data_IF_272330016062
#
_entry.id   IF_272330016062
#
_cell.length_a   1.000
_cell.length_b   1.000
_cell.length_c   1.000
_cell.angle_alpha   90.00
_cell.angle_beta   90.00
_cell.angle_gamma   90.00
#
_symmetry.space_group_name_H-M   'P 1'
#
loop_
_entity.id
_entity.type
_entity.pdbx_description
1 polymer ?
#
# COMPACT_ATOMS: atom_id res chain seq x y z
N UNK A 1 9.62 -2.32 20.24
CA UNK A 1 8.64 -1.80 19.13
C UNK A 1 9.64 -1.30 17.55
N UNK A 2 8.58 -1.15 16.45
CA UNK A 2 9.28 -1.24 15.00
C UNK A 2 8.42 0.19 14.76
N UNK A 3 9.57 0.83 14.24
CA UNK A 3 8.83 1.90 13.44
C UNK A 3 8.94 1.91 11.75
N UNK A 4 7.99 2.24 11.44
CA UNK A 4 8.07 1.94 9.45
C UNK A 4 7.67 3.87 9.50
N UNK A 5 8.30 3.68 8.42
CA UNK A 5 8.60 4.88 7.29
C UNK A 5 8.16 4.42 6.10
N UNK A 6 7.18 5.17 5.19
CA UNK A 6 7.28 5.14 3.91
C UNK A 6 6.71 6.76 3.32
N UNK A 7 8.60 7.00 2.72
CA UNK A 7 8.49 7.98 1.95
C UNK A 7 7.80 8.57 0.68
N UNK A 8 6.64 8.64 0.65
CA UNK A 8 5.99 9.09 -0.59
C UNK A 8 6.36 9.61 -1.44
N UNK A 9 5.77 10.13 -2.71
CA UNK A 9 5.97 11.74 -2.86
C UNK A 9 5.37 12.75 -2.74
N UNK A 10 4.21 12.87 -1.95
CA UNK A 10 3.36 13.93 -1.44
C UNK A 10 3.83 14.26 0.05
N UNK A 11 3.93 12.52 0.69
CA UNK A 11 3.70 12.91 2.10
C UNK A 11 4.63 11.78 2.43
N UNK A 12 4.64 11.81 3.91
CA UNK A 12 5.77 10.34 4.65
C UNK A 12 4.52 9.55 5.71
N UNK A 13 4.87 9.35 5.44
CA UNK A 13 3.79 8.11 6.76
C UNK A 13 4.42 7.23 7.47
N UNK A 14 4.48 7.36 8.86
CA UNK A 14 5.01 6.60 9.77
C UNK A 14 3.92 5.84 10.89
N UNK A 15 4.31 4.47 11.23
CA UNK A 15 3.66 3.73 11.39
C UNK A 15 4.46 2.99 12.51
N UNK A 16 3.79 2.98 13.90
CA UNK A 16 4.53 2.06 15.21
C UNK A 16 3.70 0.90 15.35
N UNK A 17 4.67 0.27 15.51
CA UNK A 17 4.15 -1.50 15.79
C UNK A 17 4.61 -2.00 17.31
N UNK A 18 3.81 -2.51 17.67
CA UNK A 18 3.95 -3.37 19.05
C UNK A 18 5.49 -4.36 19.38
N UNK A 19 6.00 -4.40 20.00
CA UNK A 19 6.42 -5.77 19.77
C UNK A 19 5.72 -7.15 20.03
N UNK A 20 5.70 -7.85 19.39
CA UNK A 20 5.17 -9.49 19.13
C UNK A 20 5.06 -10.04 20.62
N UNK A 21 3.51 -9.70 20.77
CA UNK A 21 2.99 -10.49 21.72
C UNK A 21 2.61 -12.11 21.43
N UNK A 22 3.24 -12.94 21.74
CA UNK A 22 2.73 -14.23 22.12
C UNK A 22 1.28 -14.40 23.05
N UNK A 23 0.24 -13.68 22.33
CA UNK A 23 -1.23 -13.90 22.56
C UNK A 23 -1.36 -15.36 22.96
N UNK A 24 -0.81 -16.65 23.76
CA UNK A 24 -1.75 -18.40 23.78
C UNK A 24 -2.95 -17.80 23.45
N UNK A 25 -3.83 -18.22 22.36
CA UNK A 25 -5.33 -18.36 22.50
C UNK A 25 -5.50 -19.40 22.06
N UNK A 26 -5.48 -20.79 23.11
CA UNK A 26 -6.16 -22.24 22.36
C UNK A 26 -6.02 -22.30 21.34
N UNK A 27 -4.88 -22.97 20.68
CA UNK A 27 -4.83 -23.72 19.53
C UNK A 27 -4.02 -22.97 18.50
N UNK A 28 -3.64 -22.01 18.23
CA UNK A 28 -3.04 -20.99 17.09
C UNK A 28 -2.31 -20.00 17.34
N UNK A 29 -1.21 -19.83 17.68
CA UNK A 29 -0.27 -18.82 18.10
C UNK A 29 -0.10 -18.19 16.84
N UNK A 30 -0.93 -17.15 15.82
CA UNK A 30 -0.75 -15.93 15.40
C UNK A 30 -0.35 -14.80 16.43
N UNK A 31 1.38 -14.53 15.71
CA UNK A 31 1.85 -13.13 16.59
C UNK A 31 0.65 -12.00 16.16
N UNK A 32 -0.02 -11.47 16.31
CA UNK A 32 -0.82 -10.40 16.21
C UNK A 32 -0.24 -9.46 16.82
N UNK A 33 0.49 -8.39 15.61
CA UNK A 33 1.44 -6.83 15.71
C UNK A 33 0.42 -6.06 15.87
N UNK A 34 -0.27 -5.52 16.71
CA UNK A 34 -0.94 -4.07 16.55
C UNK A 34 0.04 -3.01 16.63
N UNK A 35 -0.94 -2.04 15.39
CA UNK A 35 -0.70 -0.64 15.07
C UNK A 35 -1.00 0.20 16.32
N UNK A 36 0.23 0.53 16.52
CA UNK A 36 -0.13 1.93 18.43
C UNK A 36 -0.10 2.94 17.48
N UNK A 37 0.52 3.67 16.72
CA UNK A 37 0.12 4.89 16.22
C UNK A 37 0.57 5.10 14.45
N UNK A 38 -0.46 6.01 14.30
CA UNK A 38 -0.11 5.95 12.82
C UNK A 38 0.07 7.52 12.45
N UNK A 39 0.78 8.10 11.56
CA UNK A 39 0.91 9.53 11.67
C UNK A 39 1.28 9.87 9.65
N UNK A 40 0.76 11.03 9.34
CA UNK A 40 1.24 10.69 8.30
C UNK A 40 1.20 12.85 8.09
N UNK A 41 2.25 13.02 7.77
CA UNK A 41 3.31 14.61 7.38
C UNK A 41 3.70 14.99 6.19
N UNK A 42 3.86 15.97 6.24
CA UNK A 42 4.64 16.38 4.87
C UNK A 42 6.09 16.17 4.98
N UNK A 43 6.90 16.38 4.05
CA UNK A 43 8.38 16.29 4.24
C UNK A 43 9.11 17.03 4.92
N UNK A 44 8.93 18.57 5.22
CA UNK A 44 9.38 19.33 6.26
C UNK A 44 8.92 18.94 7.49
N UNK A 45 7.96 18.54 7.88
CA UNK A 45 7.88 18.33 9.38
C UNK A 45 8.28 16.77 9.57
N UNK A 46 8.63 15.78 8.92
CA UNK A 46 9.22 14.62 8.99
C UNK A 46 10.21 14.44 9.92
N UNK A 47 10.99 14.92 10.05
CA UNK A 47 12.10 14.69 11.50
C UNK A 47 12.11 15.05 12.44
N UNK A 48 10.50 16.32 12.40
CA UNK A 48 10.47 16.44 13.77
C UNK A 48 9.55 15.77 14.49
N UNK A 49 8.78 15.04 13.84
CA UNK A 49 7.49 14.09 13.66
C UNK A 49 8.75 12.49 14.43
N UNK A 50 9.46 12.40 13.73
CA UNK A 50 10.92 11.43 13.89
C UNK A 50 11.17 11.42 15.60
N UNK A 51 11.82 12.64 15.27
CA UNK A 51 11.97 13.19 17.14
C UNK A 51 11.10 12.81 18.08
N UNK A 52 9.58 13.62 17.62
CA UNK A 52 8.72 13.52 18.55
C UNK A 52 8.57 12.04 19.18
N UNK A 53 8.63 10.95 17.94
CA UNK A 53 8.15 9.46 18.29
C UNK A 53 8.87 8.87 19.23
N UNK A 54 10.02 9.41 18.70
CA UNK A 54 11.30 8.68 19.14
C UNK A 54 11.35 8.91 21.04
N UNK A 55 11.09 10.12 21.30
CA UNK A 55 10.63 10.58 23.06
C UNK A 55 9.67 10.59 23.27
N UNK A 56 8.76 9.89 22.98
CA UNK A 56 7.71 9.56 23.59
C UNK A 56 7.89 7.66 23.58
N UNK A 57 8.46 6.91 22.52
CA UNK A 57 8.61 5.83 22.73
C UNK A 57 10.20 4.86 23.06
N UNK A 58 10.89 5.62 23.90
CA UNK A 58 12.08 4.96 24.47
C UNK A 58 12.47 3.82 23.85
N UNK A 59 11.45 2.92 23.97
CA UNK A 59 11.96 1.65 23.64
C UNK A 59 11.36 0.79 22.11
N UNK A 60 11.38 2.06 21.06
CA UNK A 60 12.11 1.39 19.68
C UNK A 60 13.14 1.55 19.28
N UNK A 61 13.37 0.08 19.25
CA UNK A 61 14.64 -1.06 18.76
C UNK A 61 14.96 -1.17 17.37
N UNK A 62 13.84 -0.38 16.38
CA UNK A 62 13.88 -0.73 15.04
C UNK A 62 13.06 -0.34 14.17
N UNK A 63 14.10 0.58 13.02
CA UNK A 63 13.42 1.44 12.06
C UNK A 63 13.53 0.78 10.55
N UNK A 64 12.03 0.38 9.75
CA UNK A 64 12.48 -0.04 9.09
C UNK A 64 11.59 0.96 7.58
N UNK A 65 12.41 1.45 6.53
CA UNK A 65 12.19 2.29 5.50
C UNK A 65 11.93 2.21 4.47
N UNK A 66 11.10 2.90 3.53
CA UNK A 66 11.58 3.09 2.20
C UNK A 66 11.23 4.22 1.40
N UNK A 67 11.88 4.24 0.34
CA UNK A 67 11.29 5.88 -0.33
C UNK A 67 11.10 5.87 -1.42
N UNK A 68 10.49 6.89 -2.09
CA UNK A 68 10.04 7.34 -3.70
C UNK A 68 10.36 8.30 -3.88
N UNK A 69 11.25 8.58 -5.00
CA UNK A 69 12.11 9.65 -5.05
C UNK A 69 13.24 9.76 -4.60
N UNK A 70 13.20 11.09 -4.68
CA UNK A 70 14.44 11.93 -3.54
C UNK A 70 14.37 11.89 -2.23
N UNK A 71 15.37 11.61 -1.45
CA UNK A 71 14.87 11.34 -0.04
C UNK A 71 16.28 12.58 0.58
N UNK A 72 15.24 13.30 1.22
CA UNK A 72 15.87 14.78 2.13
C UNK A 72 17.38 14.24 3.14
N UNK A 73 18.12 15.44 2.87
CA UNK A 73 19.39 14.70 3.36
C UNK A 73 19.26 14.83 4.93
N UNK A 74 18.72 15.99 5.36
CA UNK A 74 18.12 16.00 6.77
C UNK A 74 17.68 14.75 7.17
N UNK A 75 16.97 14.18 6.20
CA UNK A 75 16.14 12.57 7.29
C UNK A 75 17.57 11.55 7.13
N UNK A 76 18.14 11.60 6.30
CA UNK A 76 19.57 10.49 5.83
C UNK A 76 20.66 10.85 7.14
N UNK A 77 20.81 12.01 7.32
CA UNK A 77 21.25 12.25 8.72
C UNK A 77 21.24 12.15 9.56
N UNK A 78 19.80 12.24 9.93
CA UNK A 78 18.50 11.63 11.61
C UNK A 78 18.97 10.59 11.60
N UNK A 79 18.62 9.55 10.05
CA UNK A 79 18.41 8.03 10.69
C UNK A 79 20.05 7.19 10.98
N UNK A 80 21.69 7.98 10.27
CA UNK A 80 22.60 7.31 10.69
C UNK A 80 22.98 7.83 12.12
N UNK A 81 22.49 8.80 12.58
CA UNK A 81 22.85 9.51 13.86
C UNK A 81 21.91 8.42 15.06
N UNK A 82 20.94 7.99 14.61
CA UNK A 82 20.28 6.79 15.61
C UNK A 82 20.67 5.66 16.17
N UNK A 83 20.56 4.99 17.37
CA UNK A 83 21.37 4.26 18.17
C UNK A 83 20.26 2.86 18.05
N UNK A 84 19.83 2.88 17.15
CA UNK A 84 18.41 1.76 16.66
C UNK A 84 18.99 1.04 16.04
N UNK A 85 18.58 0.13 15.31
CA UNK A 85 18.68 -0.78 13.79
C UNK A 85 17.77 0.03 12.69
N UNK A 86 18.84 0.74 11.84
CA UNK A 86 17.77 1.20 10.69
C UNK A 86 17.95 0.42 9.32
N UNK A 87 16.64 0.14 8.89
CA UNK A 87 16.70 -0.78 7.81
C UNK A 87 16.23 0.27 6.45
N UNK A 88 16.47 0.05 4.99
CA UNK A 88 16.03 0.46 4.32
C UNK A 88 15.73 -0.75 3.57
N UNK A 89 14.28 -0.79 2.93
CA UNK A 89 14.16 -1.41 1.70
C UNK A 89 14.42 -1.00 0.30
N UNK A 90 15.50 -2.08 -0.24
CA UNK A 90 15.86 -0.96 -1.74
C UNK A 90 15.08 -2.27 -3.06
N UNK A 91 14.45 -2.26 -3.67
CA UNK A 91 14.10 -3.48 -4.48
C UNK A 91 15.56 -4.21 -5.22
N UNK A 92 16.34 -3.18 -5.22
CA UNK A 92 18.13 -4.18 -6.06
C UNK A 92 18.47 -5.07 -5.17
N UNK A 93 18.18 -4.73 -3.57
CA UNK A 93 18.38 -5.59 -2.84
C UNK A 93 17.07 -6.38 -2.17
N UNK A 94 16.05 -7.40 -2.28
CA UNK A 94 14.76 -7.64 -1.98
C UNK A 94 15.28 -8.42 -0.67
N UNK A 95 14.29 -8.47 0.41
CA UNK A 95 14.63 -9.78 1.24
C UNK A 95 14.28 -11.20 0.96
N UNK A 96 15.37 -12.15 1.52
CA UNK A 96 15.46 -13.69 1.08
C UNK A 96 13.79 -13.82 1.13
N UNK A 97 14.28 -14.92 -0.04
CA UNK A 97 13.23 -15.25 -0.64
C UNK A 97 11.83 -15.04 -1.32
N UNK A 98 12.79 -13.67 -1.43
CA UNK A 98 11.86 -12.83 -2.78
C UNK A 98 12.58 -12.69 -3.69
N UNK A 99 12.36 -12.90 -5.44
CA UNK A 99 12.92 -12.61 -6.66
C UNK A 99 12.06 -11.39 -7.31
N UNK A 100 13.08 -10.43 -7.65
CA UNK A 100 12.38 -9.73 -8.84
C UNK A 100 12.14 -9.88 -10.36
N UNK A 101 11.20 -10.28 -10.81
CA UNK A 101 10.88 -10.36 -12.23
C UNK A 101 11.22 -9.16 -12.98
N UNK A 102 11.26 -7.70 -12.27
CA UNK A 102 11.24 -6.69 -12.89
C UNK A 102 12.30 -6.05 -13.37
N UNK A 103 12.94 -5.96 -14.86
CA UNK A 103 13.56 -5.50 -15.79
C UNK A 103 14.93 -4.68 -15.17
N UNK A 104 14.11 -3.70 -14.61
CA UNK A 104 14.93 -2.40 -14.06
C UNK A 104 14.62 -1.94 -12.67
N UNK A 105 14.84 -3.07 -11.35
CA UNK A 105 14.65 -2.98 -10.22
C UNK A 105 14.86 -1.98 -9.55
N UNK A 106 15.99 -0.74 -10.03
CA UNK A 106 16.74 0.39 -10.41
C UNK A 106 15.36 1.50 -9.73
N UNK A 107 14.01 1.33 -10.46
CA UNK A 107 13.36 1.83 -10.84
C UNK A 107 12.16 1.83 -10.54
N UNK A 108 11.89 0.16 -10.15
CA UNK A 108 10.75 -0.42 -9.02
C UNK A 108 10.74 0.78 -7.86
N UNK A 109 9.27 0.85 -7.43
CA UNK A 109 9.14 1.72 -6.53
C UNK A 109 9.22 0.86 -4.95
N UNK A 110 10.18 1.55 -4.27
CA UNK A 110 9.87 0.37 -3.09
C UNK A 110 8.69 0.65 -2.06
N UNK A 111 8.20 1.47 -2.30
CA UNK A 111 6.55 0.98 -1.92
C UNK A 111 5.77 0.09 -2.76
N UNK A 112 5.96 -0.30 -3.74
CA UNK A 112 5.16 -1.37 -4.40
C UNK A 112 5.70 -2.29 -3.60
N UNK A 113 7.32 -2.77 -3.46
CA UNK A 113 7.90 -3.75 -2.86
C UNK A 113 7.24 -3.91 -1.36
N UNK A 114 7.10 -3.62 -1.02
CA UNK A 114 7.29 -3.27 0.08
C UNK A 114 4.70 -3.19 0.42
N UNK A 115 4.46 -2.92 -0.23
CA UNK A 115 2.92 -3.51 -0.54
C UNK A 115 2.60 -5.18 -0.83
N UNK A 116 3.38 -5.54 -1.47
CA UNK A 116 3.11 -6.69 -1.67
C UNK A 116 3.64 -7.67 -1.03
N UNK A 117 5.00 -7.12 0.16
CA UNK A 117 5.54 -8.24 0.99
C UNK A 117 4.39 -8.01 2.20
N UNK A 118 3.51 -7.02 2.57
CA UNK A 118 2.63 -6.72 3.79
C UNK A 118 1.79 -7.64 3.12
N UNK A 119 1.42 -7.64 1.97
CA UNK A 119 0.37 -8.56 1.67
C UNK A 119 0.37 -9.93 2.06
N UNK A 120 2.08 -10.79 1.02
CA UNK A 120 1.94 -12.11 1.85
C UNK A 120 2.38 -12.28 3.23
N UNK A 121 3.17 -11.20 3.89
CA UNK A 121 2.74 -11.55 5.60
C UNK A 121 1.36 -11.75 6.02
N UNK A 122 0.36 -11.52 5.25
CA UNK A 122 -0.83 -11.16 5.85
C UNK A 122 -1.32 -12.92 5.33
N UNK A 123 -1.41 -13.54 3.94
CA UNK A 123 -1.39 -14.47 3.37
C UNK A 123 0.09 -15.44 3.14
N UNK A 124 0.80 -15.73 3.52
CA UNK A 124 1.95 -16.35 3.33
C UNK A 124 1.18 -17.49 1.88
N UNK A 125 2.61 -17.96 1.37
CA UNK A 125 2.26 -18.88 0.20
C UNK A 125 1.15 -18.72 -0.69
N UNK A 126 0.61 -17.25 -0.66
CA UNK A 126 -0.30 -17.31 -1.74
C UNK A 126 -0.16 -16.16 -2.67
N UNK A 127 -0.36 -16.28 -3.66
CA UNK A 127 -0.19 -15.00 -5.27
C UNK A 127 -1.18 -14.23 -4.91
N UNK A 128 -0.86 -13.20 -4.26
CA UNK A 128 -1.49 -11.79 -4.30
C UNK A 128 -1.15 -10.79 -5.80
N UNK A 129 -2.48 -10.04 -5.62
CA UNK A 129 -2.45 -9.04 -6.54
C UNK A 129 -2.60 -7.65 -5.35
N UNK A 130 -1.58 -6.88 -5.30
CA UNK A 130 -1.97 -5.51 -4.62
C UNK A 130 -2.03 -4.36 -5.51
N UNK A 131 -3.12 -3.77 -5.19
CA UNK A 131 -3.92 -2.34 -6.02
C UNK A 131 -3.64 -1.15 -4.73
N UNK A 132 -2.84 -0.65 -5.11
CA UNK A 132 -2.51 0.97 -4.45
C UNK A 132 -3.52 2.10 -4.84
N UNK A 133 -4.43 2.14 -4.41
CA UNK A 133 -5.38 3.36 -5.30
C UNK A 133 -5.13 5.17 -4.00
N UNK A 134 -3.64 5.62 -4.86
CA UNK A 134 -3.06 6.53 -4.33
C UNK A 134 -3.20 7.69 -5.46
N UNK A 135 -2.34 8.54 -5.21
CA UNK A 135 -2.43 9.88 -6.42
C UNK A 135 -2.30 9.04 -7.55
N UNK A 136 -1.34 7.85 -7.58
CA UNK A 136 -1.51 6.99 -9.10
C UNK A 136 -2.01 5.71 -8.98
N UNK A 137 -2.70 4.73 -9.90
CA UNK A 137 -3.03 3.45 -8.91
C UNK A 137 -2.14 2.14 -9.64
N UNK A 138 -1.25 1.88 -8.54
CA UNK A 138 -0.15 0.84 -9.19
C UNK A 138 -1.41 -0.61 -8.87
N UNK A 139 -0.64 -1.41 -9.37
CA UNK A 139 -1.06 -3.13 -9.64
C UNK A 139 0.08 -3.61 -9.54
N UNK A 140 0.48 -4.37 -8.59
CA UNK A 140 1.80 -5.11 -8.01
C UNK A 140 1.14 -7.10 -7.81
N UNK A 141 1.77 -7.88 -9.06
CA UNK A 141 2.11 -9.03 -8.25
C UNK A 141 2.79 -9.70 -7.80
N UNK A 142 2.09 -10.80 -7.04
CA UNK A 142 3.45 -11.29 -5.95
C UNK A 142 3.07 -13.06 -6.04
N UNK A 143 3.93 -13.66 -6.89
CA UNK A 143 3.28 -15.52 -6.63
C UNK A 143 3.81 -15.74 -5.42
N UNK A 144 3.02 -16.96 -5.04
CA UNK A 144 3.30 -17.81 -3.59
C UNK A 144 4.35 -18.06 -3.87
N UNK A 145 5.48 -18.44 -4.90
CA UNK A 145 6.92 -18.83 -4.80
C UNK A 145 7.87 -17.58 -4.35
N UNK A 146 7.18 -16.39 -3.69
CA UNK A 146 7.93 -15.16 -3.35
C UNK A 146 8.25 -14.39 -5.02
N UNK A 147 8.23 -14.98 -6.13
CA UNK A 147 8.56 -14.25 -7.69
C UNK A 147 7.45 -12.77 -7.87
N UNK A 148 8.31 -11.55 -7.47
CA UNK A 148 7.63 -10.80 -7.60
C UNK A 148 7.24 -10.46 -9.91
N UNK A 149 6.57 -10.38 -10.49
CA UNK A 149 6.21 -10.71 -11.94
C UNK A 149 6.22 -9.28 -12.15
N UNK A 150 6.23 -7.98 -11.17
CA UNK A 150 5.87 -6.78 -11.74
C UNK A 150 4.68 -6.03 -11.65
N UNK A 151 3.88 -5.07 -12.28
CA UNK A 151 3.20 -4.57 -12.43
C UNK A 151 2.75 -3.47 -13.20
N UNK A 152 1.36 -3.03 -13.10
CA UNK A 152 1.01 -1.61 -13.70
C UNK A 152 1.13 0.05 -13.43
N UNK A 153 0.83 0.71 -13.40
CA UNK A 153 0.64 2.39 -13.46
C UNK A 153 -0.07 2.95 -14.08
N UNK A 154 -1.74 3.22 -13.50
CA UNK A 154 -2.69 4.15 -14.27
C UNK A 154 -2.55 5.61 -13.33
N UNK A 155 -3.37 6.32 -14.10
CA UNK A 155 -3.40 7.63 -13.29
C UNK A 155 -4.52 7.52 -11.72
N UNK A 156 -4.71 7.95 -10.80
CA UNK A 156 -5.65 8.10 -9.55
C UNK A 156 -6.95 9.06 -9.84
N UNK A 157 -7.49 9.16 -9.23
CA UNK A 157 -9.10 9.53 -9.19
C UNK A 157 -8.43 11.19 -9.83
N UNK A 158 -7.75 11.88 -8.97
CA UNK A 158 -8.00 13.27 -9.06
C UNK A 158 -6.79 13.77 -9.95
N UNK A 159 -5.89 12.59 -10.82
CA UNK A 159 -5.43 12.81 -11.79
C UNK A 159 -5.87 12.89 -13.12
N UNK A 160 -7.17 11.60 -12.67
CA UNK A 160 -7.77 11.30 -14.11
C UNK A 160 -8.83 12.80 -14.57
N UNK A 161 -9.45 13.76 -13.14
CA UNK A 161 -10.28 14.28 -13.05
C UNK A 161 -9.22 15.97 -14.17
N UNK A 162 -8.23 16.40 -12.89
CA UNK A 162 -7.29 17.08 -13.52
C UNK A 162 -6.91 17.07 -14.73
N UNK A 163 -6.67 16.16 -15.59
CA UNK A 163 -6.14 15.91 -16.52
C UNK A 163 -7.18 16.12 -17.60
N UNK A 164 -8.22 15.57 -17.44
CA UNK A 164 -9.50 15.48 -18.49
C UNK A 164 -9.84 17.81 -18.29
N UNK A 165 -9.40 18.39 -17.26
CA UNK A 165 -9.43 20.05 -17.19
C UNK A 165 -8.04 20.66 -18.32
N UNK A 166 -7.31 20.30 -18.10
CA UNK A 166 -5.75 20.70 -18.34
C UNK A 166 -6.17 20.27 -20.12
N UNK A 167 -6.40 18.86 -20.39
CA UNK A 167 -6.01 18.79 -21.75
C UNK A 167 -7.16 18.90 -22.62
N UNK A 168 -8.27 19.59 -22.09
CA UNK A 168 -9.91 20.03 -22.87
C UNK A 168 -9.80 21.62 -23.11
N UNK A 169 -10.48 22.03 -24.07
CA UNK A 169 -10.99 23.79 -23.79
C UNK A 169 -11.97 23.94 -22.77
N UNK A 170 -12.96 23.10 -22.87
CA UNK A 170 -13.80 23.48 -21.96
C UNK A 170 -14.64 22.66 -20.66
N UNK A 171 -14.18 21.34 -20.39
CA UNK A 171 -14.26 20.37 -19.34
C UNK A 171 -13.55 21.18 -18.23
N UNK A 172 -14.52 21.61 -16.93
CA UNK A 172 -14.06 22.37 -15.66
C UNK A 172 -13.53 21.94 -14.89
N UNK A 173 -12.79 22.46 -14.08
CA UNK A 173 -12.00 21.47 -13.18
C UNK A 173 -13.24 20.65 -12.11
N UNK A 174 -13.27 19.71 -11.90
CA UNK A 174 -14.25 19.00 -10.71
C UNK A 174 -13.49 18.11 -9.86
N UNK A 175 -13.71 18.22 -8.63
CA UNK A 175 -13.55 17.60 -7.58
C UNK A 175 -13.81 15.86 -7.31
N UNK A 176 -13.64 14.79 -7.06
CA UNK A 176 -14.10 13.65 -6.66
C UNK A 176 -15.28 13.91 -5.72
N UNK A 177 -15.85 15.02 -4.62
CA UNK A 177 -16.72 14.92 -4.34
C UNK A 177 -17.92 15.48 -4.71
N UNK A 178 -19.42 14.66 -4.70
CA UNK A 178 -20.18 15.00 -5.32
C UNK A 178 -20.98 14.15 -5.77
N UNK A 179 -22.15 13.62 -6.31
CA UNK A 179 -22.91 12.61 -7.07
C UNK A 179 -22.16 11.99 -8.39
N UNK A 180 -22.25 10.93 -8.60
CA UNK A 180 -21.31 9.87 -9.26
C UNK A 180 -22.13 8.73 -9.52
N UNK A 181 -23.59 9.39 -10.52
CA UNK A 181 -24.59 8.11 -10.87
C UNK A 181 -23.58 7.41 -12.01
N UNK A 182 -24.15 5.55 -12.33
CA UNK A 182 -23.78 4.96 -13.08
C UNK A 182 -23.70 5.95 -14.40
N UNK A 183 -24.53 6.67 -14.56
CA UNK A 183 -24.52 7.59 -16.35
C UNK A 183 -24.49 9.06 -15.72
N UNK A 184 -23.56 9.88 -16.12
CA UNK A 184 -23.74 11.29 -15.78
C UNK A 184 -25.18 11.89 -16.69
N UNK A 185 -25.58 12.63 -15.52
CA UNK A 185 -27.15 13.19 -16.30
C UNK A 185 -26.27 15.18 -16.51
N UNK A 186 -24.90 15.32 -16.37
CA UNK A 186 -24.61 16.98 -16.87
C UNK A 186 -23.26 16.77 -16.60
N UNK A 187 -22.45 17.66 -17.35
CA UNK A 187 -21.14 17.55 -17.46
C UNK A 187 -20.41 17.28 -16.28
N UNK A 188 -20.65 17.84 -14.93
CA UNK A 188 -20.18 17.37 -13.81
C UNK A 188 -20.33 16.24 -13.04
N UNK A 189 -21.13 15.52 -13.27
CA UNK A 189 -21.61 14.14 -13.05
C UNK A 189 -21.02 13.35 -14.06
N UNK A 190 -20.63 13.38 -15.46
CA UNK A 190 -20.46 12.61 -16.41
C UNK A 190 -18.71 12.23 -16.00
N UNK A 191 -18.00 13.80 -15.75
CA UNK A 191 -16.61 13.68 -15.40
C UNK A 191 -16.11 12.92 -14.12
N UNK A 192 -17.23 13.06 -13.14
CA UNK A 192 -16.95 12.27 -12.24
C UNK A 192 -17.06 10.49 -12.13
N UNK A 193 -18.30 10.41 -12.68
CA UNK A 193 -18.76 9.05 -12.98
C UNK A 193 -17.78 8.62 -14.11
N UNK A 194 -17.86 8.90 -15.02
CA UNK A 194 -16.55 8.58 -16.02
C UNK A 194 -14.71 8.08 -15.41
N UNK A 195 -14.67 8.95 -14.69
CA UNK A 195 -13.30 8.75 -13.65
C UNK A 195 -13.24 7.82 -12.53
N UNK A 196 -14.27 7.12 -11.66
CA UNK A 196 -14.72 6.65 -10.53
C UNK A 196 -15.25 5.53 -11.08
N UNK A 197 -16.09 4.97 -12.22
CA UNK A 197 -16.34 3.73 -12.44
C UNK A 197 -15.18 3.50 -13.44
N UNK A 198 -14.90 4.30 -14.37
CA UNK A 198 -13.51 3.93 -15.07
C UNK A 198 -12.42 2.93 -13.94
N UNK A 199 -12.21 3.74 -12.80
CA UNK A 199 -11.51 3.06 -11.99
C UNK A 199 -11.63 1.93 -11.45
N UNK A 200 -13.23 1.62 -11.40
CA UNK A 200 -13.77 0.85 -10.73
C UNK A 200 -14.13 -0.33 -12.01
N UNK A 201 -14.02 -1.03 -13.68
CA UNK A 201 -13.93 -1.63 -14.56
C UNK A 201 -12.29 -1.62 -14.25
N UNK A 202 -11.62 -0.87 -14.44
CA UNK A 202 -10.19 -1.32 -14.34
C UNK A 202 -9.57 -2.16 -13.24
N UNK A 203 -10.10 -1.75 -12.19
CA UNK A 203 -9.45 -2.55 -11.20
C UNK A 203 -10.18 -4.07 -10.74
N UNK A 204 -11.67 -4.10 -11.62
CA UNK A 204 -12.03 -5.18 -11.49
C UNK A 204 -11.40 -6.15 -12.46
N UNK A 205 -10.96 -5.58 -14.29
CA UNK A 205 -10.49 -5.99 -14.88
C UNK A 205 -9.42 -6.74 -14.49
N UNK A 206 -8.65 -6.23 -13.94
CA UNK A 206 -7.26 -6.42 -13.07
C UNK A 206 -7.50 -7.89 -12.61
N UNK A 207 -7.87 -7.76 -11.57
CA UNK A 207 -8.70 -9.00 -10.49
C UNK A 207 -8.81 -9.89 -11.25
N UNK A 208 -9.76 -9.70 -12.48
CA UNK A 208 -10.56 -10.85 -13.60
C UNK A 208 -9.08 -11.12 -14.22
N UNK A 209 -8.90 -10.70 -14.62
CA UNK A 209 -7.03 -11.36 -15.55
C UNK A 209 -6.78 -11.65 -14.84
N UNK A 210 -6.04 -11.40 -13.87
CA UNK A 210 -5.27 -11.93 -12.85
C UNK A 210 -5.76 -13.86 -12.81
N UNK A 211 -6.72 -13.37 -12.03
CA UNK A 211 -7.63 -14.81 -11.46
C UNK A 211 -7.90 -15.47 -12.89
N UNK A 212 -8.16 -15.21 -13.79
CA UNK A 212 -7.99 -16.56 -15.24
C UNK A 212 -6.57 -16.90 -15.51
N UNK A 213 -5.64 -16.68 -14.99
CA UNK A 213 -4.37 -17.10 -14.96
C UNK A 213 -3.97 -18.06 -13.16
N UNK A 214 -4.16 -17.02 -12.28
CA UNK A 214 -4.07 -17.65 -10.88
C UNK A 214 -5.48 -17.75 -10.21
N UNK A 215 -6.15 -18.35 -10.33
CA UNK A 215 -7.47 -18.96 -9.70
C UNK A 215 -7.64 -18.71 -8.12
N UNK A 216 -6.38 -19.15 -7.30
CA UNK A 216 -6.43 -18.72 -6.31
C UNK A 216 -6.03 -17.61 -6.01
N UNK A 217 -5.70 -16.16 -6.35
CA UNK A 217 -4.60 -15.03 -6.30
C UNK A 217 -6.34 -14.16 -5.50
N UNK A 218 -5.31 -13.94 -4.05
CA UNK A 218 -5.88 -12.67 -3.20
C UNK A 218 -5.59 -11.52 -3.72
N UNK A 219 -6.54 -10.54 -4.10
CA UNK A 219 -5.96 -9.06 -3.96
C UNK A 219 -6.26 -8.21 -3.29
N UNK A 220 -5.58 -7.32 -2.65
CA UNK A 220 -5.60 -6.27 -1.66
C UNK A 220 -5.73 -5.22 -2.67
N UNK A 221 -6.36 -4.35 -1.69
CA UNK A 221 -6.87 -2.97 -1.84
C UNK A 221 -6.40 -2.41 -0.86
N UNK A 222 -5.09 -1.25 -0.88
CA UNK A 222 -4.48 -0.30 -0.35
C UNK A 222 -4.68 1.40 -0.79
N UNK A 223 -4.35 1.98 -0.09
CA UNK A 223 -4.36 3.59 -0.25
C UNK A 223 -5.62 4.52 0.24
N UNK A 224 -5.15 5.67 -0.32
CA UNK A 224 -6.00 6.73 0.95
C UNK A 224 -7.54 6.86 0.08
N UNK A 225 -7.43 6.33 -1.45
CA UNK A 225 -8.63 6.45 -2.64
C UNK A 225 -9.55 5.21 -2.46
N UNK A 226 -9.07 4.02 -2.13
CA UNK A 226 -9.51 2.83 -2.11
C UNK A 226 -10.98 3.10 -1.99
N UNK A 227 -11.55 3.29 -1.07
CA UNK A 227 -13.41 3.36 -0.53
C UNK A 227 -13.99 3.93 -1.84
N UNK A 228 -13.53 4.34 -2.58
CA UNK A 228 -14.24 6.05 -3.85
C UNK A 228 -14.53 4.89 -5.01
N UNK A 229 -14.57 3.45 -4.87
CA UNK A 229 -14.78 2.85 -6.22
C UNK A 229 -16.00 1.75 -6.36
N UNK A 230 -16.49 1.64 -5.32
CA UNK A 230 -17.86 0.80 -4.86
C UNK A 230 -17.46 -0.62 -5.09
N UNK A 231 -16.32 -1.24 -4.59
CA UNK A 231 -15.93 -2.37 -4.35
C UNK A 231 -15.64 -3.06 -3.55
N UNK A 232 -16.58 -4.25 -3.23
CA UNK A 232 -16.97 -5.06 -2.08
C UNK A 232 -16.00 -5.42 -1.41
N UNK A 233 -15.20 -5.06 -0.48
CA UNK A 233 -13.84 -5.64 0.22
C UNK A 233 -14.31 -6.33 1.50
N UNK A 234 -12.96 -7.15 2.02
CA UNK A 234 -13.48 -7.49 3.29
C UNK A 234 -12.10 -6.97 4.19
N UNK A 235 -12.42 -7.22 5.25
CA UNK A 235 -11.55 -6.79 6.47
C UNK A 235 -10.36 -7.61 6.33
N UNK A 236 -8.68 -7.94 6.71
CA UNK A 236 -8.08 -8.33 6.94
C UNK A 236 -7.91 -8.82 8.77
N UNK A 237 -8.68 -9.60 8.83
CA UNK A 237 -9.02 -10.31 10.12
C UNK A 237 -8.85 -11.52 10.32
N UNK A 238 -7.83 -12.34 9.38
CA UNK A 238 -7.54 -13.22 9.48
C UNK A 238 -6.84 -14.11 10.68
N UNK A 239 -7.85 -14.74 11.56
CA UNK A 239 -8.01 -15.68 12.60
C UNK A 239 -7.69 -16.95 12.29
N UNK A 240 -7.51 -16.99 10.80
CA UNK A 240 -7.20 -18.55 10.01
C UNK A 240 -6.85 -18.48 8.92
N UNK A 241 -6.07 -18.85 8.02
CA UNK A 241 -5.85 -18.71 6.63
C UNK A 241 -7.39 -19.76 5.88
N UNK A 242 -6.96 -20.57 6.24
CA UNK A 242 -8.74 -21.05 6.09
C UNK A 242 -9.72 -20.08 5.60
N UNK A 243 -10.56 -19.20 6.72
CA UNK A 243 -11.19 -18.18 6.36
C UNK A 243 -11.01 -17.21 5.16
N UNK A 244 -9.68 -17.07 5.32
CA UNK A 244 -9.60 -16.50 3.87
C UNK A 244 -9.98 -17.08 2.40
N UNK A 245 -9.91 -18.05 2.27
CA UNK A 245 -9.69 -18.99 1.07
C UNK A 245 -11.24 -19.77 1.32
N UNK A 246 -12.18 -19.53 1.67
CA UNK A 246 -13.39 -20.06 1.81
C UNK A 246 -14.01 -19.02 1.41
N UNK A 247 -13.86 -17.51 1.15
CA UNK A 247 -14.81 -16.68 0.38
C UNK A 247 -14.84 -16.51 -1.24
N UNK A 248 -16.24 -16.62 -1.70
CA UNK A 248 -16.22 -16.60 -3.22
C UNK A 248 -15.27 -14.76 -3.41
N UNK A 249 -15.56 -13.81 -2.52
CA UNK A 249 -14.69 -13.09 -2.72
C UNK A 249 -13.27 -12.28 -2.55
N UNK A 250 -12.32 -12.54 -2.71
CA UNK A 250 -10.99 -12.74 -2.52
C UNK A 250 -10.28 -11.48 -2.45
N UNK A 251 -11.07 -10.04 -2.16
CA UNK A 251 -10.71 -9.16 -2.19
C UNK A 251 -10.97 -8.43 -0.44
N UNK A 252 -9.57 -7.98 -0.14
CA UNK A 252 -9.64 -7.59 0.97
C UNK A 252 -8.83 -5.83 0.80
N UNK A 253 -9.13 -4.96 1.48
CA UNK A 253 -8.72 -3.80 1.82
C UNK A 253 -7.71 -3.79 3.53
N UNK A 254 -6.38 -2.97 3.43
CA UNK A 254 -5.82 -2.93 4.40
C UNK A 254 -4.67 -1.50 3.97
N UNK A 255 -5.29 -0.54 5.14
CA UNK A 255 -4.46 0.49 4.63
C UNK A 255 -3.15 0.71 5.37
N UNK A 256 -2.95 -0.21 5.69
CA UNK A 256 -1.17 -0.31 6.47
C UNK A 256 -0.30 -1.14 5.49
N UNK A 257 -0.92 -1.74 4.87
CA UNK A 257 -0.26 -2.56 3.52
C UNK A 257 1.58 -2.46 3.60
N UNK A 258 1.51 -1.33 3.05
CA UNK A 258 3.44 -0.60 3.08
C UNK A 258 3.72 -0.73 4.27
N UNK A 259 3.23 -0.53 5.21
CA UNK A 259 3.96 -0.36 6.52
C UNK A 259 4.36 -1.58 7.35
N UNK A 260 3.05 -2.67 6.97
CA UNK A 260 2.93 -4.07 7.12
C UNK A 260 4.68 -5.12 6.74
N UNK A 261 4.36 -4.53 5.10
CA UNK A 261 5.48 -5.21 4.36
C UNK A 261 6.89 -4.57 4.85
N UNK A 262 7.06 -3.43 5.34
CA UNK A 262 8.64 -2.94 6.07
C UNK A 262 8.50 -3.09 7.21
N UNK A 263 7.67 -3.71 7.93
CA UNK A 263 7.38 -4.12 9.57
C UNK A 263 8.18 -6.00 8.89
N UNK A 264 7.78 -6.63 8.18
CA UNK A 264 7.60 -8.01 7.94
C UNK A 264 9.23 -8.55 7.34
N UNK A 265 10.40 -6.84 7.19
CA UNK A 265 11.69 -7.18 6.98
C UNK A 265 12.50 -8.08 7.87
N UNK A 266 13.11 -8.40 7.96
CA UNK A 266 14.21 -9.46 8.79
C UNK A 266 14.78 -8.66 9.98
#
# INVERSE_FOLDING_TARGET
>A
MTLTIDLGNTRAKLTLFSAQTTARTTGNTAAQTAILEHNSVTHQHLVAQLQQMLEQHSNIQRICWCAVGTVPTALTLFLEDLPCHVQQLLPTSPPAGITIGYRTPETLGADRLAAVLGAQSLLPHHTVLVIDAGTCITFDLLRSDGHYLGGNISPGLDMRLKAMHHHTARLPLVTAQGAHPSWGYDTLTALRSGAIWGIHHEIMGYIAQVRAKYPNCCAFLTGGNRYDFNISTQTCNFADESDAIATDNRIFADEYLVARGLYALP
#
